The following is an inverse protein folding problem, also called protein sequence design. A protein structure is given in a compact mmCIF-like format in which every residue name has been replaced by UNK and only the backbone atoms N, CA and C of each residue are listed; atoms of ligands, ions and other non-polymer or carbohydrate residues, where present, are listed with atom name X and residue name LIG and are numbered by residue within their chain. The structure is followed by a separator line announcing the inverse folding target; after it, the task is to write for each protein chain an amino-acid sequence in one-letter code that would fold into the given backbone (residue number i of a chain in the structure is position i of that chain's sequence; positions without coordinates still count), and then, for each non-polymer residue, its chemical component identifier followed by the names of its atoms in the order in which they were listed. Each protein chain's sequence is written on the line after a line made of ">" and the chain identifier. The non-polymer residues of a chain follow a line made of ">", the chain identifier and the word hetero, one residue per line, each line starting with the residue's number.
data_IF_834587601180
#
_entry.id   IF_834587601180
#
_cell.length_a   1.000
_cell.length_b   1.000
_cell.length_c   1.000
_cell.angle_alpha   90.00
_cell.angle_beta   90.00
_cell.angle_gamma   90.00
#
_symmetry.space_group_name_H-M   'P 1'
#
loop_
_entity.id
_entity.type
_entity.pdbx_description
1 polymer ?
#
# COMPACT_ATOMS: atom_id res chain seq x y z
N UNK A 1 6.29 -4.82 9.41
CA UNK A 1 6.99 -3.82 9.20
C UNK A 1 6.91 -2.62 9.42
N UNK A 2 5.91 -1.57 8.48
CA UNK A 2 5.17 -0.30 8.82
C UNK A 2 5.88 0.08 10.47
N UNK A 3 5.37 -0.82 11.93
CA UNK A 3 5.16 -0.03 12.97
C UNK A 3 7.27 -0.25 13.41
N UNK A 4 8.02 -0.76 12.76
CA UNK A 4 9.27 -0.86 12.41
C UNK A 4 10.32 -0.02 11.63
N UNK A 5 9.54 0.47 11.28
CA UNK A 5 10.60 1.00 10.47
C UNK A 5 10.92 0.48 8.78
N UNK A 6 10.59 -0.86 8.75
CA UNK A 6 10.98 -1.88 8.21
C UNK A 6 10.50 -1.20 6.51
N UNK A 7 9.11 -0.34 6.47
CA UNK A 7 8.62 -0.19 5.31
C UNK A 7 9.30 1.03 4.97
N UNK A 8 9.95 1.87 5.78
CA UNK A 8 9.93 3.49 5.28
C UNK A 8 10.69 3.16 3.82
N UNK A 9 10.26 4.13 3.13
CA UNK A 9 9.31 5.81 3.40
C UNK A 9 7.98 5.28 3.27
N UNK A 10 7.40 4.48 3.22
CA UNK A 10 6.20 4.05 3.02
C UNK A 10 5.37 4.54 4.01
N UNK A 11 4.30 5.97 4.71
CA UNK A 11 3.65 6.35 5.55
C UNK A 11 2.38 6.02 5.97
N UNK A 12 2.05 4.24 5.26
CA UNK A 12 1.08 3.40 5.89
C UNK A 12 0.61 2.52 4.71
N UNK A 13 -0.44 2.28 4.68
CA UNK A 13 -0.64 1.21 3.58
C UNK A 13 -1.56 2.09 2.20
N UNK A 14 -1.08 1.61 0.93
CA UNK A 14 -0.84 2.05 -0.56
C UNK A 14 -2.70 2.12 -0.23
N UNK A 15 -2.75 3.60 -0.69
CA UNK A 15 -4.16 3.70 -1.46
C UNK A 15 -4.31 3.50 -2.72
N UNK A 16 -5.37 3.34 -3.75
CA UNK A 16 -6.11 2.96 -5.08
C UNK A 16 -4.79 2.96 -6.06
N UNK A 17 -4.19 3.92 -6.05
CA UNK A 17 -3.20 4.61 -7.55
C UNK A 17 -1.92 4.19 -6.62
N UNK A 18 -1.62 3.81 -5.88
CA UNK A 18 -0.55 3.24 -5.44
C UNK A 18 -0.02 1.76 -5.79
N UNK A 19 -1.54 1.25 -5.40
CA UNK A 19 -1.59 -0.02 -5.50
C UNK A 19 -1.61 -0.43 -6.84
N UNK A 20 -2.38 0.00 -7.60
CA UNK A 20 -2.31 -0.47 -9.09
C UNK A 20 -1.32 0.23 -9.36
N UNK A 21 -0.24 1.30 -9.46
CA UNK A 21 1.12 1.44 -9.97
C UNK A 21 1.86 0.72 -9.72
N UNK A 22 2.15 0.07 -8.23
CA UNK A 22 2.61 -1.31 -7.89
C UNK A 22 2.61 -2.50 -8.91
N UNK A 23 1.58 -2.57 -8.76
CA UNK A 23 0.94 -4.12 -9.45
C UNK A 23 1.92 -3.61 -10.80
N UNK A 24 1.38 -2.40 -12.21
CA UNK A 24 1.46 -2.69 -12.66
C UNK A 24 3.22 -2.39 -13.26
N UNK A 25 3.65 -1.08 -12.23
CA UNK A 25 5.15 -0.69 -13.00
C UNK A 25 6.18 -1.42 -11.92
N UNK A 26 6.06 -1.69 -10.54
CA UNK A 26 6.63 -1.79 -9.54
C UNK A 26 7.23 -0.47 -8.70
N UNK A 27 6.03 0.81 -8.76
CA UNK A 27 6.72 2.12 -8.53
C UNK A 27 5.43 2.29 -7.43
N UNK A 28 5.33 2.77 -6.97
CA UNK A 28 4.29 3.73 -5.84
C UNK A 28 3.55 4.63 -7.02
N UNK A 29 2.61 5.63 -6.73
CA UNK A 29 2.40 6.28 -7.90
C UNK A 29 3.33 7.76 -8.07
N UNK A 30 3.54 8.52 -7.11
CA UNK A 30 4.80 8.60 -7.21
C UNK A 30 5.89 8.47 -7.41
N UNK A 31 6.55 7.59 -7.76
CA UNK A 31 7.07 7.00 -8.69
C UNK A 31 8.46 6.44 -7.56
N UNK A 32 8.01 6.27 -6.39
CA UNK A 32 9.19 5.10 -5.65
C UNK A 32 8.83 3.68 -6.02
N UNK A 33 10.06 3.10 -5.94
CA UNK A 33 10.25 2.38 -6.47
C UNK A 33 10.15 0.98 -5.52
N UNK A 34 8.81 0.01 -5.52
CA UNK A 34 8.20 -0.44 -4.57
C UNK A 34 7.69 -2.07 -5.26
N UNK A 35 8.17 -3.15 -5.19
CA UNK A 35 7.61 -4.12 -6.25
C UNK A 35 6.45 -4.93 -5.50
N UNK A 36 6.39 -4.47 -4.40
CA UNK A 36 5.45 -5.89 -3.08
C UNK A 36 4.37 -4.80 -2.72
N UNK A 37 3.08 -4.75 -3.16
CA UNK A 37 1.41 -3.70 -2.82
C UNK A 37 1.60 -4.21 -1.27
N UNK A 38 1.37 -3.05 -0.88
CA UNK A 38 0.86 -3.22 1.17
C UNK A 38 -0.26 -2.46 1.37
N UNK A 39 -1.24 -3.54 1.16
CA UNK A 39 -2.74 -3.31 1.26
C UNK A 39 -3.15 -3.71 2.86
N UNK A 40 -4.12 -3.43 3.77
CA UNK A 40 -4.88 -3.83 4.72
C UNK A 40 -6.15 -4.44 4.12
N UNK A 41 -6.08 -5.59 3.97
CA UNK A 41 -7.38 -6.62 3.43
C UNK A 41 -8.21 -7.06 4.54
N UNK A 42 -9.44 -6.50 4.50
CA UNK A 42 -10.89 -6.24 5.42
C UNK A 42 -11.67 -7.34 5.03
N UNK A 43 -12.75 -7.61 5.81
CA UNK A 43 -13.89 -8.04 5.17
C UNK A 43 -14.66 -6.96 4.39
N UNK A 44 -15.93 -6.93 4.18
CA UNK A 44 -16.78 -5.76 3.44
C UNK A 44 -17.32 -5.17 4.77
N UNK A 45 -18.26 -5.93 5.97
CA UNK A 45 -18.76 -5.85 7.02
C UNK A 45 -17.71 -4.51 7.62
N UNK A 46 -16.31 -4.74 7.71
CA UNK A 46 -15.37 -4.09 8.62
C UNK A 46 -14.91 -2.74 7.48
N UNK A 47 -14.80 -3.18 6.50
CA UNK A 47 -14.73 -2.02 5.61
C UNK A 47 -15.92 -0.97 5.68
N UNK A 48 -16.82 -1.67 5.34
CA UNK A 48 -18.52 -0.44 5.91
C UNK A 48 -18.31 0.29 7.30
N UNK A 49 -17.73 -0.14 7.96
CA UNK A 49 -17.83 0.18 8.92
C UNK A 49 -16.54 1.11 9.87
N UNK A 50 -14.92 1.17 8.66
CA UNK A 50 -14.26 1.96 9.27
C UNK A 50 -14.57 3.25 8.24
#
# INVERSE_FOLDING_TARGET
>A
MLGIGGFTPLDGFMNRADWQSVCDKMHTADGLFWPIPVTLSVSGERADAL
#
